data_IF_159558100589
#
_entry.id   IF_159558100589
#
_cell.length_a   1.000
_cell.length_b   1.000
_cell.length_c   1.000
_cell.angle_alpha   90.00
_cell.angle_beta   90.00
_cell.angle_gamma   90.00
#
_symmetry.space_group_name_H-M   'P 1'
#
loop_
_entity.id
_entity.type
_entity.pdbx_description
1 polymer ?
#
# COMPACT_ATOMS: atom_id res chain seq x y z
N UNK A 1 13.86 0.11 -10.29
CA UNK A 1 12.80 0.88 -9.38
C UNK A 1 12.59 -0.38 -8.47
N UNK A 2 12.15 -0.14 -7.24
CA UNK A 2 11.86 -0.56 -6.24
C UNK A 2 10.82 -0.40 -5.16
N UNK A 3 10.73 -1.14 -4.40
CA UNK A 3 9.54 -0.78 -3.24
C UNK A 3 10.03 -0.66 -2.01
N UNK A 4 10.57 0.62 -1.37
CA UNK A 4 11.63 0.65 0.10
C UNK A 4 10.15 1.17 0.88
N UNK A 5 9.73 0.27 2.16
CA UNK A 5 9.10 0.33 3.09
C UNK A 5 9.67 0.88 4.26
N UNK A 6 8.79 2.08 4.89
CA UNK A 6 9.03 2.76 6.02
C UNK A 6 8.19 2.43 7.46
N UNK A 7 9.07 1.92 8.44
CA UNK A 7 8.22 1.52 9.25
C UNK A 7 8.01 2.77 10.04
N UNK A 8 6.61 2.86 11.46
CA UNK A 8 6.56 4.35 11.94
C UNK A 8 5.47 3.81 13.19
N UNK A 9 6.11 3.66 14.13
CA UNK A 9 5.02 2.82 15.14
C UNK A 9 4.07 4.52 15.64
N UNK A 10 2.92 3.95 15.66
CA UNK A 10 1.75 4.90 15.89
C UNK A 10 1.47 5.38 17.72
N UNK A 11 2.05 6.66 17.87
CA UNK A 11 1.58 6.84 19.55
C UNK A 11 0.30 6.97 19.92
N UNK A 12 -0.57 7.25 19.06
CA UNK A 12 -2.35 7.29 19.22
C UNK A 12 -2.71 6.77 17.55
N UNK A 13 -3.58 6.14 18.02
CA UNK A 13 -4.83 5.79 17.11
C UNK A 13 -4.86 6.65 15.97
N UNK A 14 -4.40 6.46 14.58
CA UNK A 14 -5.20 7.90 13.66
C UNK A 14 -6.86 7.32 13.40
N UNK A 15 -7.32 7.81 12.95
CA UNK A 15 -9.08 7.20 13.46
C UNK A 15 -9.45 6.21 13.80
N UNK A 16 -10.62 6.24 14.06
CA UNK A 16 -11.48 5.03 14.33
C UNK A 16 -11.25 3.59 14.74
N UNK A 17 -10.25 3.29 14.38
CA UNK A 17 -10.03 1.61 14.59
C UNK A 17 -8.29 1.23 14.85
N UNK A 18 -7.40 2.42 14.68
CA UNK A 18 -6.13 2.06 14.75
C UNK A 18 -5.78 2.10 16.52
N UNK A 19 -4.59 0.83 16.92
CA UNK A 19 -4.29 0.96 18.13
C UNK A 19 -3.63 1.40 18.60
N UNK A 20 -3.44 2.43 19.55
CA UNK A 20 -2.21 2.57 20.03
C UNK A 20 -0.83 1.84 20.44
N UNK A 21 0.17 1.97 19.96
CA UNK A 21 1.63 1.12 19.35
C UNK A 21 1.32 0.50 18.43
N UNK A 22 0.43 0.45 17.38
CA UNK A 22 0.14 0.13 15.78
C UNK A 22 1.22 0.26 15.04
N UNK A 23 2.00 -0.23 14.15
CA UNK A 23 3.14 -0.21 13.45
C UNK A 23 2.10 0.40 12.08
N UNK A 24 2.60 1.65 11.21
CA UNK A 24 2.52 1.95 10.24
C UNK A 24 3.33 1.71 8.78
N UNK A 25 3.30 1.22 7.96
CA UNK A 25 3.85 1.06 7.04
C UNK A 25 3.54 1.46 5.51
N UNK A 26 4.78 2.39 5.33
CA UNK A 26 4.77 3.47 3.95
C UNK A 26 5.52 2.50 2.81
N UNK A 27 4.71 2.33 1.75
CA UNK A 27 5.38 2.10 0.63
C UNK A 27 5.79 2.97 -0.42
N UNK A 28 7.28 3.34 -0.29
CA UNK A 28 7.45 4.40 -1.38
C UNK A 28 8.22 3.26 -2.40
N UNK A 29 7.98 3.84 -3.91
CA UNK A 29 8.56 3.91 -5.10
C UNK A 29 9.73 4.44 -5.47
N UNK A 30 10.90 3.73 -5.12
CA UNK A 30 12.18 4.57 -5.39
C UNK A 30 13.23 3.82 -6.57
N UNK A 31 14.04 4.47 -7.09
CA UNK A 31 14.98 3.71 -7.80
C UNK A 31 16.16 3.91 -7.97
N UNK A 32 16.94 3.31 -7.86
CA UNK A 32 18.43 3.45 -7.74
C UNK A 32 19.17 3.96 -9.06
N UNK A 33 20.15 5.48 -8.73
CA UNK A 33 20.62 6.24 -9.75
C UNK A 33 21.97 6.30 -9.14
N UNK A 34 23.16 7.00 -9.97
CA UNK A 34 24.38 7.16 -9.46
C UNK A 34 24.66 8.55 -9.77
N UNK A 35 24.59 9.30 -9.11
CA UNK A 35 25.65 10.79 -8.87
C UNK A 35 26.86 11.08 -8.60
N UNK A 36 27.56 11.61 -9.56
CA UNK A 36 28.96 11.67 -9.49
C UNK A 36 29.25 10.12 -8.78
N UNK A 37 29.07 9.22 -9.58
CA UNK A 37 29.64 7.68 -9.36
C UNK A 37 29.03 6.96 -8.18
N UNK A 38 28.47 7.92 -7.74
CA UNK A 38 27.72 7.71 -5.69
C UNK A 38 26.42 6.92 -6.08
N UNK A 39 26.07 5.94 -5.71
CA UNK A 39 24.77 4.96 -5.36
C UNK A 39 23.71 5.80 -4.91
N UNK A 40 22.62 6.13 -5.52
CA UNK A 40 21.78 7.26 -4.60
C UNK A 40 20.24 6.55 -4.66
N UNK A 41 19.59 6.70 -4.05
CA UNK A 41 18.25 6.40 -3.75
C UNK A 41 17.46 7.82 -4.34
N UNK A 42 16.89 7.78 -5.11
CA UNK A 42 15.62 8.35 -5.54
C UNK A 42 14.50 8.17 -5.34
N UNK A 43 13.97 9.01 -4.66
CA UNK A 43 12.09 9.11 -4.67
C UNK A 43 11.29 9.09 -5.52
N UNK A 44 10.21 8.10 -6.18
CA UNK A 44 9.47 8.94 -7.45
C UNK A 44 8.61 9.19 -6.81
N UNK A 45 7.45 8.11 -6.04
CA UNK A 45 6.27 8.24 -6.02
C UNK A 45 6.26 7.37 -4.26
N UNK A 46 5.38 8.17 -3.51
CA UNK A 46 4.40 7.87 -2.27
C UNK A 46 3.03 6.89 -2.94
N UNK A 47 3.38 5.82 -2.44
CA UNK A 47 2.42 4.53 -2.91
C UNK A 47 1.04 4.49 -2.14
N UNK A 48 1.37 5.04 -0.80
CA UNK A 48 0.34 4.44 0.27
C UNK A 48 0.92 4.01 1.53
N UNK A 49 -0.14 4.02 2.84
CA UNK A 49 0.34 3.73 3.84
C UNK A 49 -0.95 2.60 4.47
N UNK A 50 -0.21 1.32 5.37
CA UNK A 50 -1.08 0.97 5.91
C UNK A 50 -0.65 0.05 7.20
N UNK A 51 -1.39 -0.48 8.17
CA UNK A 51 -0.81 -0.39 9.37
C UNK A 51 -0.66 -2.04 9.79
N UNK A 52 -0.15 -3.05 10.38
CA UNK A 52 0.12 -3.89 10.96
C UNK A 52 -1.34 -4.27 10.89
N UNK A 53 -2.12 -4.12 12.06
CA UNK A 53 -3.32 -4.46 12.17
C UNK A 53 -4.49 -4.46 11.06
N UNK A 54 -4.49 -3.62 9.87
CA UNK A 54 -5.39 -3.21 8.66
C UNK A 54 -4.82 -4.35 8.03
N UNK A 55 -3.94 -5.29 7.73
CA UNK A 55 -3.08 -5.12 7.35
C UNK A 55 -3.81 -6.95 7.82
N UNK A 56 -4.25 -7.55 8.93
CA UNK A 56 -4.51 -8.74 9.50
C UNK A 56 -5.58 -8.67 9.78
N UNK A 57 -6.32 -7.93 9.93
CA UNK A 57 -8.37 -7.80 9.67
C UNK A 57 -8.79 -8.56 8.83
N UNK A 58 -9.52 -9.68 9.14
CA UNK A 58 -10.38 -10.28 8.57
C UNK A 58 -11.53 -9.20 7.53
N UNK A 59 -11.64 -8.06 7.90
CA UNK A 59 -12.42 -7.48 7.44
C UNK A 59 -11.15 -6.68 5.97
N UNK A 60 -11.53 -6.92 4.09
CA UNK A 60 -10.47 -6.41 3.51
C UNK A 60 -10.36 -5.54 3.13
N UNK A 61 -11.54 -4.48 3.37
CA UNK A 61 -11.74 -3.15 3.33
C UNK A 61 -10.53 -2.01 3.67
N UNK A 62 -9.99 -2.15 4.26
CA UNK A 62 -8.49 -1.21 4.16
C UNK A 62 -7.55 -1.81 3.16
N UNK A 63 -6.89 -3.05 3.16
CA UNK A 63 -6.26 -3.56 1.93
C UNK A 63 -6.61 -3.24 1.21
N UNK A 64 -8.13 -3.22 0.32
CA UNK A 64 -8.74 -2.93 -0.94
C UNK A 64 -8.60 -1.47 -0.89
N UNK A 65 -8.94 -0.46 -0.30
CA UNK A 65 -8.76 1.04 -0.33
C UNK A 65 -6.59 1.19 -0.30
N UNK A 66 -5.69 0.69 0.37
CA UNK A 66 -4.67 0.65 0.44
C UNK A 66 -4.34 0.24 -1.31
N UNK A 67 -4.64 -1.01 -2.14
CA UNK A 67 -4.58 -1.54 -3.33
C UNK A 67 -4.63 -0.52 -4.49
N UNK A 68 -6.60 -0.04 -4.26
CA UNK A 68 -6.92 1.10 -5.24
C UNK A 68 -6.05 2.00 -5.35
N UNK A 69 -5.55 3.00 -3.87
CA UNK A 69 -5.07 4.00 -4.27
C UNK A 69 -3.52 3.81 -4.73
N UNK A 70 -2.77 2.35 -4.50
CA UNK A 70 -1.75 2.16 -5.08
C UNK A 70 -1.81 2.45 -6.66
N UNK A 71 -2.77 1.31 -7.01
CA UNK A 71 -3.42 1.69 -8.77
C UNK A 71 -3.37 2.89 -9.09
N UNK A 72 -3.98 3.56 -8.55
CA UNK A 72 -4.31 5.37 -8.93
C UNK A 72 -2.92 5.91 -9.24
N UNK A 73 -1.94 5.57 -8.42
CA UNK A 73 -0.10 6.30 -8.35
C UNK A 73 0.18 5.59 -9.54
N UNK A 74 -0.04 4.53 -9.56
CA UNK A 74 0.97 3.73 -10.72
C UNK A 74 0.54 3.75 -12.24
N UNK A 75 -1.06 4.37 -11.99
CA UNK A 75 -1.68 4.34 -13.20
C UNK A 75 -1.21 5.98 -13.80
N UNK A 76 -0.63 7.07 -12.74
CA UNK A 76 -0.21 8.53 -13.07
C UNK A 76 1.16 8.06 -13.22
N UNK A 77 1.78 7.49 -13.21
CA UNK A 77 3.50 7.21 -13.57
C UNK A 77 3.29 6.83 -14.61
N UNK A 78 2.34 6.57 -15.45
CA UNK A 78 2.92 6.14 -16.79
C UNK A 78 3.83 4.74 -17.00
N UNK A 79 3.97 3.77 -16.56
CA UNK A 79 4.90 2.77 -16.31
C UNK A 79 4.50 1.71 -17.08
N UNK A 80 5.95 0.96 -17.57
CA UNK A 80 5.59 -0.04 -18.65
C UNK A 80 5.25 -1.30 -17.73
N UNK A 81 3.83 -1.92 -18.56
CA UNK A 81 3.20 -3.09 -18.14
C UNK A 81 3.89 -4.02 -16.81
N UNK A 82 4.96 -4.44 -17.07
CA UNK A 82 6.13 -4.86 -16.75
C UNK A 82 6.45 -4.78 -15.33
N UNK A 83 7.26 -3.55 -15.37
CA UNK A 83 7.39 -2.72 -13.92
C UNK A 83 6.33 -2.59 -13.42
N UNK A 84 5.16 -1.90 -13.15
CA UNK A 84 3.70 -2.47 -13.00
C UNK A 84 3.50 -3.52 -12.15
N UNK A 85 3.59 -4.40 -12.97
CA UNK A 85 3.65 -6.16 -12.14
C UNK A 85 4.40 -6.31 -11.38
N UNK A 86 5.93 -6.39 -11.44
CA UNK A 86 7.01 -6.28 -10.57
C UNK A 86 6.71 -5.53 -9.31
N UNK A 87 6.02 -4.56 -9.34
CA UNK A 87 5.87 -3.39 -8.31
C UNK A 87 4.92 -4.31 -7.50
N UNK A 88 3.62 -4.49 -7.92
CA UNK A 88 2.21 -5.30 -7.52
C UNK A 88 3.08 -6.42 -6.95
N UNK A 89 3.86 -7.65 -7.36
CA UNK A 89 4.21 -8.31 -6.89
C UNK A 89 5.30 -7.94 -5.52
N UNK A 90 5.74 -7.23 -5.66
CA UNK A 90 6.98 -6.58 -4.53
C UNK A 90 6.28 -5.90 -3.12
N UNK A 91 5.04 -5.59 -3.94
CA UNK A 91 3.94 -5.03 -2.34
C UNK A 91 3.15 -6.03 -1.90
N UNK A 92 2.82 -7.21 -2.48
CA UNK A 92 1.94 -8.22 -2.30
C UNK A 92 2.82 -9.11 -1.16
N UNK A 93 4.37 -9.40 -1.69
CA UNK A 93 5.38 -9.88 -0.21
C UNK A 93 4.81 -9.49 1.00
N UNK A 94 4.35 -8.42 1.01
CA UNK A 94 3.89 -7.36 2.53
C UNK A 94 2.64 -7.32 2.66
N UNK A 95 1.62 -6.97 2.14
CA UNK A 95 0.40 -6.55 2.15
C UNK A 95 -0.35 -7.71 1.23
N UNK A 96 -0.92 -8.37 2.03
CA UNK A 96 -2.54 -10.05 1.42
C UNK A 96 -2.83 -9.11 0.26
N UNK A 97 -2.66 -9.67 -0.80
CA UNK A 97 -3.32 -9.28 -1.62
C UNK A 97 -4.63 -9.42 -1.89
N UNK A 98 -5.49 -8.38 -2.02
CA UNK A 98 -7.41 -8.73 -2.08
C UNK A 98 -7.70 -9.75 -3.23
N UNK A 99 -8.42 -10.67 -2.75
CA UNK A 99 -9.25 -11.87 -3.38
C UNK A 99 -10.30 -11.32 -3.91
N UNK A 100 -11.15 -11.91 -5.27
CA UNK A 100 -12.64 -11.52 -5.76
C UNK A 100 -13.51 -11.82 -4.38
N UNK A 101 -13.19 -12.60 -3.60
CA UNK A 101 -14.18 -12.73 -2.53
C UNK A 101 -14.18 -11.45 -1.48
N UNK A 102 -12.84 -11.02 -1.20
CA UNK A 102 -12.88 -9.81 -0.32
C UNK A 102 -13.45 -8.79 -1.12
N UNK A 103 -13.47 -8.41 -2.31
CA UNK A 103 -14.00 -7.55 -3.03
C UNK A 103 -15.78 -7.34 -2.93
N UNK A 104 -16.50 -8.90 -3.03
CA UNK A 104 -18.04 -8.89 -2.72
C UNK A 104 -18.13 -8.60 -1.35
N UNK A 105 -17.36 -8.91 -0.65
CA UNK A 105 -17.89 -8.63 1.18
C UNK A 105 -17.63 -7.53 1.01
N UNK A 106 -16.73 -6.15 0.58
CA UNK A 106 -16.93 -4.94 1.03
C UNK A 106 -17.58 -4.54 0.22
N UNK A 107 -18.00 -4.71 -0.84
CA UNK A 107 -19.81 -4.63 -1.77
C UNK A 107 -20.61 -4.73 -1.09
N UNK A 108 -21.14 -6.16 -0.54
CA UNK A 108 -21.82 -6.38 0.53
C UNK A 108 -22.53 -5.61 1.63
N UNK A 109 -21.04 -5.55 1.84
CA UNK A 109 -21.19 -4.26 3.34
C UNK A 109 -20.86 -2.95 3.45
N UNK A 110 -21.12 -2.27 2.18
CA UNK A 110 -21.34 -0.95 1.49
C UNK A 110 -22.87 -0.95 1.62
N UNK A 111 -23.51 -1.31 0.68
CA UNK A 111 -25.11 -2.01 0.67
C UNK A 111 -25.67 -2.11 1.66
N UNK A 112 -25.09 -2.91 2.40
CA UNK A 112 -25.99 -2.55 4.04
C UNK A 112 -25.64 -1.60 4.82
N UNK A 113 -25.14 -0.47 4.28
CA UNK A 113 -24.64 1.02 5.29
C UNK A 113 -25.31 1.71 3.69
N UNK A 114 -25.97 1.63 3.30
CA UNK A 114 -26.28 2.53 2.02
C UNK A 114 -25.84 2.99 1.67
N UNK A 115 -24.51 2.59 1.17
CA UNK A 115 -23.87 3.60 1.00
C UNK A 115 -23.28 2.72 -0.77
#
# INVERSE_FOLDING_TARGET
MFIRWQARKLKKAKFGRGRAGDTAWTAILAESKRVDGRPVQQHIAYLGSITDSAMNLQTPAQRMFFYDHVMEQLAALKLAPKVRKAILEAIAKKVPAVTAADRRLVVKNRKALGL
#
